data_IF_517603208414
#
_entry.id   IF_517603208414
#
_cell.length_a   1.000
_cell.length_b   1.000
_cell.length_c   1.000
_cell.angle_alpha   90.00
_cell.angle_beta   90.00
_cell.angle_gamma   90.00
#
_symmetry.space_group_name_H-M   'P 1'
#
loop_
_entity.id
_entity.type
_entity.pdbx_description
1 polymer ?
#
# COMPACT_ATOMS: atom_id res chain seq x y z
N UNK A 1 2.77 -76.23 -16.62
CA UNK A 1 3.41 -74.79 -16.32
C UNK A 1 2.87 -74.31 -17.70
N UNK A 2 2.09 -74.92 -18.57
CA UNK A 2 1.28 -73.83 -19.48
C UNK A 2 0.17 -73.41 -19.06
N UNK A 3 -0.64 -73.88 -18.58
CA UNK A 3 -1.94 -73.13 -17.60
C UNK A 3 -1.42 -71.96 -16.95
N UNK A 4 -0.32 -71.68 -16.34
CA UNK A 4 -0.52 -70.62 -15.58
C UNK A 4 0.37 -69.24 -15.98
N UNK A 5 1.18 -69.98 -17.43
CA UNK A 5 1.56 -68.59 -18.07
C UNK A 5 1.22 -67.36 -18.66
N UNK A 6 -0.57 -67.67 -18.83
CA UNK A 6 -1.28 -66.79 -19.34
C UNK A 6 -1.56 -65.76 -17.98
N UNK A 7 -2.39 -66.28 -16.66
CA UNK A 7 -1.68 -65.57 -15.71
C UNK A 7 -0.60 -64.80 -14.95
N UNK A 8 0.08 -65.38 -15.28
CA UNK A 8 1.54 -64.52 -14.77
C UNK A 8 2.14 -63.27 -15.70
N UNK A 9 1.55 -63.62 -16.95
CA UNK A 9 1.75 -62.62 -17.93
C UNK A 9 0.43 -61.44 -17.80
N UNK A 10 -0.25 -61.76 -17.55
CA UNK A 10 -1.64 -60.75 -17.21
C UNK A 10 -1.17 -59.51 -16.30
N UNK A 11 -0.74 -60.45 -14.94
CA UNK A 11 -0.39 -59.54 -13.64
C UNK A 11 0.68 -58.94 -14.02
N UNK A 12 1.87 -59.24 -14.76
CA UNK A 12 2.81 -58.80 -14.62
C UNK A 12 2.48 -57.44 -15.53
N UNK A 13 1.73 -57.30 -16.65
CA UNK A 13 1.47 -56.12 -17.46
C UNK A 13 0.49 -55.09 -16.68
N UNK A 14 -0.63 -56.07 -15.93
CA UNK A 14 -1.19 -54.93 -15.04
C UNK A 14 -0.51 -54.45 -14.56
N UNK A 15 0.61 -54.41 -13.38
CA UNK A 15 1.48 -54.00 -12.35
C UNK A 15 2.41 -53.03 -12.98
N UNK A 16 2.63 -53.33 -14.44
CA UNK A 16 3.69 -52.37 -15.45
C UNK A 16 2.60 -51.25 -15.21
N UNK A 17 1.43 -51.59 -15.70
CA UNK A 17 0.95 -50.83 -16.16
C UNK A 17 -0.11 -49.39 -15.44
N UNK A 18 -0.04 -50.38 -13.82
CA UNK A 18 -0.50 -49.61 -12.30
C UNK A 18 0.67 -48.73 -12.09
N UNK A 19 1.87 -49.07 -12.00
CA UNK A 19 3.25 -48.36 -12.31
C UNK A 19 3.32 -47.50 -12.81
N UNK A 20 2.67 -47.52 -14.10
CA UNK A 20 2.70 -46.28 -15.31
C UNK A 20 2.25 -45.32 -15.05
N UNK A 21 0.66 -45.42 -15.11
CA UNK A 21 0.04 -44.35 -14.25
C UNK A 21 -0.10 -43.98 -13.32
N UNK A 22 0.49 -44.86 -11.48
CA UNK A 22 1.19 -44.29 -10.63
C UNK A 22 2.54 -42.97 -11.31
N UNK A 23 3.47 -43.32 -11.91
CA UNK A 23 4.59 -42.34 -12.56
C UNK A 23 3.54 -40.99 -13.21
N UNK A 24 2.86 -41.55 -13.93
CA UNK A 24 1.90 -40.45 -14.77
C UNK A 24 1.18 -39.38 -13.78
N UNK A 25 0.65 -40.28 -12.73
CA UNK A 25 0.01 -39.79 -11.97
C UNK A 25 0.64 -38.39 -10.72
N UNK A 26 1.40 -38.84 -10.50
CA UNK A 26 2.77 -38.12 -9.85
C UNK A 26 3.54 -37.04 -10.64
N UNK A 27 3.92 -37.81 -12.04
CA UNK A 27 4.32 -36.54 -12.96
C UNK A 27 3.58 -35.34 -12.82
N UNK A 28 2.68 -35.64 -13.14
CA UNK A 28 1.05 -34.33 -13.31
C UNK A 28 0.61 -33.50 -12.32
N UNK A 29 1.24 -34.08 -11.52
CA UNK A 29 0.80 -33.14 -9.76
C UNK A 29 1.82 -32.06 -9.59
N UNK A 30 3.38 -33.14 -9.61
CA UNK A 30 4.75 -32.66 -9.82
C UNK A 30 4.42 -30.95 -10.73
N UNK A 31 3.60 -31.21 -11.86
CA UNK A 31 4.10 -30.56 -12.95
C UNK A 31 2.99 -29.30 -12.85
N UNK A 32 1.80 -29.48 -12.09
CA UNK A 32 0.59 -28.86 -11.84
C UNK A 32 1.03 -27.95 -10.39
N UNK A 33 1.46 -28.45 -9.64
CA UNK A 33 2.75 -27.60 -8.69
C UNK A 33 3.51 -26.66 -9.21
N UNK A 34 4.14 -27.18 -9.74
CA UNK A 34 5.39 -26.18 -10.02
C UNK A 34 4.46 -25.05 -11.27
N UNK A 35 3.61 -25.65 -11.74
CA UNK A 35 3.19 -24.22 -12.41
C UNK A 35 2.45 -23.50 -11.62
N UNK A 36 1.67 -23.69 -10.53
CA UNK A 36 1.12 -23.58 -9.77
C UNK A 36 2.04 -22.03 -8.93
N UNK A 37 2.67 -22.61 -8.84
CA UNK A 37 4.34 -21.88 -7.83
C UNK A 37 4.85 -20.94 -8.82
N UNK A 38 4.80 -21.21 -10.38
CA UNK A 38 5.32 -19.98 -11.16
C UNK A 38 4.18 -18.69 -11.46
N UNK A 39 2.64 -19.39 -11.54
CA UNK A 39 1.99 -18.56 -11.47
C UNK A 39 1.44 -17.93 -10.36
N UNK A 40 1.81 -18.03 -9.27
CA UNK A 40 1.76 -17.20 -7.75
C UNK A 40 2.71 -16.20 -8.03
N UNK A 41 4.20 -16.45 -8.19
CA UNK A 41 5.32 -15.62 -8.52
C UNK A 41 5.15 -14.32 -9.79
N UNK A 42 4.11 -14.90 -10.89
CA UNK A 42 3.73 -14.02 -11.47
C UNK A 42 2.85 -13.26 -10.69
N UNK A 43 1.89 -13.48 -10.19
CA UNK A 43 0.76 -12.44 -9.42
C UNK A 43 1.56 -11.67 -8.42
N UNK A 44 2.74 -12.15 -7.47
CA UNK A 44 3.30 -11.46 -6.83
C UNK A 44 3.82 -10.36 -7.32
N UNK A 45 4.65 -10.65 -8.45
CA UNK A 45 5.35 -9.96 -9.59
C UNK A 45 4.74 -8.40 -9.80
N UNK A 46 3.16 -8.57 -10.07
CA UNK A 46 2.69 -7.76 -10.60
C UNK A 46 2.07 -7.19 -9.50
N UNK A 47 1.94 -7.91 -8.46
CA UNK A 47 1.84 -6.91 -7.06
C UNK A 47 3.06 -6.10 -6.77
N UNK A 48 4.49 -6.48 -6.75
CA UNK A 48 5.25 -5.85 -5.90
C UNK A 48 5.16 -4.53 -7.40
N UNK A 49 5.07 -4.92 -8.61
CA UNK A 49 5.36 -3.85 -9.52
C UNK A 49 4.35 -2.32 -9.59
N UNK A 50 3.44 -2.97 -9.34
CA UNK A 50 2.77 -2.02 -8.99
C UNK A 50 2.47 -0.74 -7.87
N UNK A 51 3.21 -1.50 -6.73
CA UNK A 51 3.50 -1.35 -5.48
C UNK A 51 4.68 -0.12 -5.82
N UNK A 52 5.82 -0.50 -6.68
CA UNK A 52 7.31 0.29 -6.71
C UNK A 52 6.64 0.83 -7.46
N UNK A 53 5.60 1.01 -8.99
CA UNK A 53 4.95 2.11 -9.49
C UNK A 53 4.93 3.83 -8.42
N UNK A 54 4.20 3.52 -7.67
CA UNK A 54 3.30 4.18 -6.72
C UNK A 54 4.18 4.90 -5.40
N UNK A 55 5.48 3.54 -4.74
CA UNK A 55 6.32 4.38 -4.14
C UNK A 55 7.33 5.42 -4.79
N UNK A 56 7.57 4.97 -6.16
CA UNK A 56 8.21 5.88 -6.90
C UNK A 56 7.64 7.10 -7.55
N UNK A 57 6.00 7.42 -7.45
CA UNK A 57 5.19 8.72 -7.55
C UNK A 57 5.67 9.42 -6.22
N UNK A 58 5.40 9.08 -5.05
CA UNK A 58 5.64 9.31 -3.85
C UNK A 58 7.55 9.94 -3.63
N UNK A 59 8.68 9.16 -4.34
CA UNK A 59 9.52 9.78 -4.07
C UNK A 59 9.66 10.66 -4.94
N UNK A 60 9.28 10.62 -6.38
CA UNK A 60 9.14 12.18 -7.37
C UNK A 60 8.25 13.03 -7.43
N UNK A 61 7.21 13.05 -6.03
CA UNK A 61 6.82 14.26 -5.59
C UNK A 61 7.55 14.92 -4.25
N UNK A 62 8.20 14.20 -3.67
CA UNK A 62 9.26 14.40 -2.49
C UNK A 62 10.36 15.29 -3.33
N UNK A 63 10.72 14.40 -4.21
CA UNK A 63 11.78 15.10 -5.23
C UNK A 63 11.39 17.01 -5.48
N UNK A 64 10.13 17.05 -5.98
CA UNK A 64 9.74 17.93 -6.49
C UNK A 64 9.65 19.09 -5.45
N UNK A 65 9.03 19.04 -4.22
CA UNK A 65 9.43 19.30 -3.00
C UNK A 65 10.48 19.97 -2.32
N UNK A 66 11.70 18.66 -2.35
CA UNK A 66 12.91 19.45 -2.37
C UNK A 66 13.49 19.96 -3.00
N UNK A 67 13.13 20.23 -4.43
CA UNK A 67 13.44 20.92 -5.62
C UNK A 67 12.77 22.69 -5.53
N UNK A 68 11.84 22.94 -4.37
CA UNK A 68 11.16 23.74 -4.26
C UNK A 68 11.88 24.52 -2.53
N UNK A 69 12.63 23.62 -1.57
CA UNK A 69 12.34 23.48 -0.55
C UNK A 69 11.54 23.76 0.54
N UNK A 70 10.37 22.61 -0.30
CA UNK A 70 8.84 22.41 -0.10
C UNK A 70 8.05 24.37 0.18
N UNK A 71 8.72 24.80 -0.35
CA UNK A 71 7.55 26.54 -1.12
C UNK A 71 7.03 25.77 -2.20
N UNK A 72 5.76 25.11 -2.02
CA UNK A 72 4.83 24.14 -2.86
C UNK A 72 3.78 24.98 -2.70
N UNK A 73 3.02 25.94 -3.52
CA UNK A 73 1.60 26.45 -3.25
C UNK A 73 0.23 25.39 -3.62
N UNK A 74 -0.34 25.71 -2.91
CA UNK A 74 -1.83 24.78 -3.26
C UNK A 74 -1.89 24.35 -4.87
N UNK A 75 -1.88 25.66 -5.61
CA UNK A 75 -1.94 25.83 -6.66
C UNK A 75 -0.85 24.79 -7.73
N UNK A 76 0.28 25.14 -7.42
CA UNK A 76 1.10 24.25 -7.90
C UNK A 76 0.80 23.00 -7.67
N UNK A 77 0.68 22.45 -6.64
CA UNK A 77 0.45 20.81 -5.99
C UNK A 77 -0.43 20.13 -6.51
N UNK A 78 -1.95 21.02 -6.78
CA UNK A 78 -2.70 20.89 -7.63
C UNK A 78 -2.52 20.55 -8.89
N UNK A 79 -1.95 21.52 -9.67
CA UNK A 79 -1.20 21.27 -11.12
C UNK A 79 -0.77 20.13 -11.46
N UNK A 80 0.53 20.07 -10.40
CA UNK A 80 1.18 18.67 -10.09
C UNK A 80 0.56 17.31 -10.36
N UNK A 81 -0.17 17.39 -9.53
CA UNK A 81 -1.53 15.83 -9.10
C UNK A 81 -2.30 15.85 -10.32
N UNK A 82 -2.86 16.44 -11.20
CA UNK A 82 -3.69 16.86 -12.07
C UNK A 82 -3.22 16.19 -13.30
N UNK A 83 -2.03 16.85 -13.17
CA UNK A 83 -0.34 16.59 -14.44
C UNK A 83 -0.30 14.90 -14.52
N UNK A 84 -0.27 13.52 -13.26
CA UNK A 84 -0.15 12.37 -13.14
C UNK A 84 -1.12 12.06 -13.83
N UNK A 85 -2.25 12.04 -14.12
CA UNK A 85 -3.56 11.53 -14.38
C UNK A 85 -3.52 10.30 -13.74
N UNK A 86 -4.01 10.55 -12.62
CA UNK A 86 -3.93 9.49 -11.61
C UNK A 86 -5.01 8.11 -11.52
N UNK A 87 -6.34 8.78 -11.95
CA UNK A 87 -7.47 7.58 -12.26
C UNK A 87 -6.74 6.86 -13.46
N UNK A 88 -5.72 7.14 -14.80
CA UNK A 88 -5.59 6.45 -15.41
C UNK A 88 -4.12 5.45 -15.17
N UNK A 89 -3.60 6.19 -14.47
CA UNK A 89 -2.13 5.56 -14.69
C UNK A 89 -1.62 4.85 -13.28
N UNK A 90 -2.18 5.52 -12.60
CA UNK A 90 -2.47 4.89 -10.85
C UNK A 90 -3.68 4.80 -10.09
N UNK A 91 -4.25 4.19 -10.43
CA UNK A 91 -5.24 3.32 -10.38
C UNK A 91 -5.11 2.28 -8.40
N UNK A 92 -5.97 2.58 -7.78
CA UNK A 92 -5.38 2.39 -6.55
C UNK A 92 -5.00 3.89 -5.47
N UNK A 93 -4.93 4.67 -5.94
CA UNK A 93 -4.21 5.62 -5.51
C UNK A 93 -5.44 6.52 -5.34
N UNK A 94 -5.82 6.92 -3.72
CA UNK A 94 -6.89 7.74 -3.39
C UNK A 94 -6.24 9.52 -3.39
N UNK A 95 -5.15 8.85 -3.39
CA UNK A 95 -4.16 10.85 -3.16
C UNK A 95 -3.38 10.94 -2.46
N UNK A 96 -2.70 12.24 -2.88
CA UNK A 96 -1.37 12.58 -2.25
C UNK A 96 -1.71 13.94 -0.90
N UNK A 97 -1.02 13.93 -0.05
CA UNK A 97 -1.16 14.65 1.04
C UNK A 97 0.34 15.39 1.35
N UNK A 98 0.33 16.58 1.85
CA UNK A 98 1.21 16.91 3.05
C UNK A 98 0.92 17.15 4.11
N UNK A 99 1.53 16.73 5.02
CA UNK A 99 1.31 17.40 6.93
C UNK A 99 2.56 17.76 6.98
N UNK A 100 1.95 19.29 7.70
CA UNK A 100 3.12 20.07 9.19
C UNK A 100 3.29 19.20 10.05
N UNK A 101 4.48 19.29 10.36
CA UNK A 101 5.37 18.70 11.65
C UNK A 101 4.95 19.70 12.74
N UNK A 102 4.68 20.08 13.32
CA UNK A 102 4.39 21.04 15.25
C UNK A 102 4.74 19.83 15.60
N UNK A 103 5.11 21.00 17.38
CA UNK A 103 4.91 20.77 18.37
C UNK A 103 3.90 20.71 18.97
N UNK A 104 3.22 19.75 19.96
CA UNK A 104 2.19 20.09 20.45
C UNK A 104 1.83 21.66 21.05
N UNK A 105 1.03 22.26 20.96
CA UNK A 105 0.95 24.05 21.82
C UNK A 105 1.48 24.92 20.45
N UNK A 106 1.75 24.47 19.60
CA UNK A 106 2.18 25.83 17.78
C UNK A 106 1.60 25.74 16.74
N UNK A 107 -0.14 24.98 17.48
CA UNK A 107 -0.81 24.48 16.12
C UNK A 107 -1.77 25.73 15.60
N UNK A 108 -1.28 26.96 16.28
CA UNK A 108 -1.88 28.31 15.80
C UNK A 108 -0.95 28.73 14.69
N UNK A 109 0.35 28.49 14.33
CA UNK A 109 1.08 28.51 13.10
C UNK A 109 0.89 28.01 12.05
N UNK A 110 0.66 26.96 12.30
CA UNK A 110 0.02 25.82 11.20
C UNK A 110 -1.77 26.21 10.52
N UNK A 111 -2.78 26.65 11.62
CA UNK A 111 -3.78 26.81 11.51
C UNK A 111 -4.07 28.18 10.58
N UNK A 112 -3.25 29.42 10.84
CA UNK A 112 -2.65 30.59 9.83
C UNK A 112 -2.23 30.23 8.37
N UNK A 113 -1.02 28.99 8.49
CA UNK A 113 -0.79 28.49 6.93
C UNK A 113 -2.18 28.05 6.10
N UNK A 114 -2.79 26.80 7.04
CA UNK A 114 -4.24 26.46 6.50
C UNK A 114 -4.75 27.48 5.76
N UNK A 115 -5.48 28.61 6.74
CA UNK A 115 -6.30 29.78 6.27
C UNK A 115 -5.59 30.72 5.03
N UNK A 116 -4.67 30.92 4.91
CA UNK A 116 -3.72 31.59 3.88
C UNK A 116 -4.01 30.85 3.10
N UNK A 117 -3.68 29.48 3.11
CA UNK A 117 -4.04 28.51 1.39
C UNK A 117 -5.34 28.21 1.15
N UNK A 118 -5.85 27.92 2.24
CA UNK A 118 -7.56 27.42 1.44
C UNK A 118 -8.30 28.75 1.36
N UNK A 119 -8.29 29.88 2.14
CA UNK A 119 -9.24 30.62 2.52
C UNK A 119 -10.55 30.69 3.49
N UNK A 120 -10.01 29.66 4.10
CA UNK A 120 -11.20 29.18 5.14
C UNK A 120 -10.23 28.45 6.51
N UNK A 121 -10.73 28.83 7.75
CA UNK A 121 -9.95 28.79 8.93
C UNK A 121 -10.31 27.07 9.41
N UNK A 122 -9.21 26.09 9.66
CA UNK A 122 -9.82 24.97 10.27
C UNK A 122 -8.52 24.76 11.36
N UNK A 123 -9.14 24.34 12.00
CA UNK A 123 -8.68 23.80 13.60
C UNK A 123 -7.60 22.63 13.28
N UNK A 124 -6.40 22.38 13.88
CA UNK A 124 -6.00 21.12 13.91
C UNK A 124 -6.75 20.08 14.89
N UNK A 125 -6.98 18.97 14.56
CA UNK A 125 -8.06 18.24 15.56
C UNK A 125 -7.19 16.84 15.22
N UNK A 126 -7.45 16.15 16.05
CA UNK A 126 -8.75 16.32 17.45
C UNK A 126 -7.75 16.59 18.29
N UNK A 127 -7.83 17.02 19.23
CA UNK A 127 -6.82 17.35 20.84
C UNK A 127 -5.93 15.59 21.05
N UNK A 128 -4.95 16.18 21.48
CA UNK A 128 -3.96 15.00 21.77
C UNK A 128 -2.91 15.54 22.94
N UNK A 129 -2.34 14.51 23.49
CA UNK A 129 -1.52 14.27 24.33
C UNK A 129 -0.10 14.18 23.92
N UNK A 130 0.05 13.78 22.51
CA UNK A 130 1.18 13.49 21.45
C UNK A 130 2.36 14.64 21.69
N UNK A 131 3.71 14.69 21.76
CA UNK A 131 4.38 15.51 21.85
C UNK A 131 4.55 16.58 20.56
N UNK A 132 4.36 15.33 19.22
CA UNK A 132 4.31 16.13 18.20
C UNK A 132 2.86 15.94 17.23
N UNK A 133 2.66 16.84 16.09
CA UNK A 133 1.46 17.33 15.35
C UNK A 133 1.61 16.94 13.95
N UNK A 134 1.27 16.42 13.58
CA UNK A 134 0.97 16.33 11.53
C UNK A 134 0.00 16.52 11.57
N UNK A 135 -0.67 17.29 11.12
CA UNK A 135 -1.91 18.01 10.31
C UNK A 135 -1.63 17.43 9.23
N UNK A 136 -3.12 17.27 8.09
CA UNK A 136 -2.87 17.61 6.92
C UNK A 136 -2.94 18.71 6.50
N UNK A 137 -1.95 19.55 5.75
CA UNK A 137 -2.35 20.94 5.35
C UNK A 137 -2.46 21.33 3.66
N UNK A 138 -2.10 19.89 3.07
CA UNK A 138 -2.30 20.03 1.78
C UNK A 138 -3.04 18.35 0.98
N UNK A 139 -4.20 18.34 0.38
CA UNK A 139 -4.10 16.64 0.07
C UNK A 139 -4.64 17.66 -1.26
N UNK A 140 -4.46 16.44 -2.84
CA UNK A 140 -5.00 16.38 -3.64
C UNK A 140 -5.34 14.69 -4.44
N UNK A 141 -6.46 14.59 -4.80
CA UNK A 141 -7.45 15.80 -5.26
C UNK A 141 -8.11 16.50 -3.88
N UNK A 142 -8.41 17.51 -3.93
CA UNK A 142 -9.37 18.08 -2.55
C UNK A 142 -10.78 18.33 -3.45
N UNK A 143 -12.15 17.67 -2.52
CA UNK A 143 -13.48 17.79 -2.88
C UNK A 143 -14.14 17.96 -1.98
N UNK A 144 -15.13 18.41 -1.70
CA UNK A 144 -16.08 18.37 -1.06
C UNK A 144 -16.66 17.27 0.02
N UNK A 145 -16.22 15.94 -0.52
CA UNK A 145 -16.50 15.10 0.26
C UNK A 145 -14.79 14.78 1.03
N UNK A 146 -13.79 15.16 1.05
CA UNK A 146 -12.51 15.16 1.80
C UNK A 146 -12.31 17.03 2.46
N UNK A 147 -12.27 17.61 2.09
CA UNK A 147 -11.87 19.06 2.44
C UNK A 147 -12.52 18.88 3.90
N UNK A 148 -13.13 18.48 4.97
CA UNK A 148 -12.86 18.29 5.88
C UNK A 148 -12.27 17.55 6.73
N UNK A 149 -11.04 17.00 5.61
CA UNK A 149 -9.85 16.29 6.12
C UNK A 149 -8.82 16.95 6.21
N UNK A 150 -8.66 18.35 5.94
CA UNK A 150 -7.80 19.25 6.22
C UNK A 150 -7.86 19.95 7.77
N UNK A 151 -6.50 20.05 8.38
CA UNK A 151 -6.60 19.72 10.20
C UNK A 151 -6.23 18.93 10.87
N UNK A 152 -6.97 17.99 10.04
CA UNK A 152 -6.52 16.22 10.54
C UNK A 152 -5.27 15.86 11.07
N UNK A 153 -4.83 15.41 12.32
CA UNK A 153 -3.58 15.31 12.87
C UNK A 153 -3.57 13.28 12.79
N UNK A 154 -2.43 13.19 11.86
CA UNK A 154 -2.27 12.38 11.37
C UNK A 154 -1.33 11.40 12.82
N UNK A 155 -0.72 12.20 13.74
CA UNK A 155 -0.15 11.49 14.76
C UNK A 155 -1.30 11.16 15.89
N UNK A 156 -1.77 11.44 15.57
CA UNK A 156 -3.41 11.24 16.83
C UNK A 156 -3.59 9.13 16.85
N UNK A 157 -3.21 9.05 15.39
CA UNK A 157 -3.95 7.67 14.76
C UNK A 157 -2.82 6.54 15.68
N UNK A 158 -2.63 5.41 15.80
CA UNK A 158 -1.56 4.28 16.41
C UNK A 158 -1.32 3.84 15.17
N UNK A 159 -1.94 3.64 13.96
CA UNK A 159 -0.69 2.80 13.01
C UNK A 159 -0.09 3.92 11.96
N UNK A 160 -0.89 5.06 11.64
CA UNK A 160 -0.32 6.41 11.14
C UNK A 160 0.82 6.64 11.92
N UNK A 161 0.67 6.80 12.76
CA UNK A 161 1.89 7.29 14.07
C UNK A 161 3.39 6.79 13.99
N UNK A 162 3.01 5.17 13.90
CA UNK A 162 4.16 4.50 13.98
C UNK A 162 4.48 4.02 12.59
N UNK A 163 4.25 4.48 11.44
CA UNK A 163 5.32 4.74 10.60
C UNK A 163 5.66 6.63 10.33
N UNK A 164 4.86 7.54 10.57
CA UNK A 164 5.56 8.36 10.74
C UNK A 164 6.57 8.41 11.83
N UNK A 165 6.43 7.93 12.68
CA UNK A 165 7.78 7.97 13.58
C UNK A 165 8.76 7.25 13.04
N UNK A 166 8.67 6.23 12.57
CA UNK A 166 9.90 5.81 11.11
C UNK A 166 10.38 6.18 10.22
N UNK A 167 9.44 7.09 9.84
CA UNK A 167 9.66 7.93 8.45
C UNK A 167 10.47 9.21 9.07
N UNK A 168 10.39 9.67 10.68
CA UNK A 168 11.18 10.50 11.07
C UNK A 168 12.55 10.00 11.29
N UNK A 169 12.52 8.68 11.75
CA UNK A 169 13.90 8.04 12.14
C UNK A 169 15.06 8.53 11.25
N UNK A 170 14.35 8.01 10.00
CA UNK A 170 15.56 7.23 8.90
C UNK A 170 15.07 7.77 8.05
N UNK A 171 14.21 8.94 7.57
CA UNK A 171 13.79 9.65 6.12
C UNK A 171 13.36 8.80 5.29
N UNK A 172 13.20 7.58 5.25
CA UNK A 172 12.58 6.92 4.37
C UNK A 172 11.43 6.40 4.14
N UNK A 173 10.69 6.08 3.43
CA UNK A 173 9.22 5.98 3.47
C UNK A 173 8.66 4.66 4.23
N UNK A 174 7.88 4.90 4.84
CA UNK A 174 7.28 3.87 5.70
C UNK A 174 5.98 3.50 5.36
N UNK A 175 5.27 2.36 5.49
CA UNK A 175 3.68 2.11 5.41
C UNK A 175 3.08 2.24 6.93
N UNK A 176 1.92 2.67 6.69
CA UNK A 176 0.99 2.49 7.78
C UNK A 176 0.68 1.35 8.14
N UNK A 177 -0.23 0.61 8.64
CA UNK A 177 -1.23 -0.89 8.71
C UNK A 177 -2.41 -0.50 7.85
N UNK A 178 -3.40 -1.46 8.39
CA UNK A 178 -4.57 -1.58 7.66
C UNK A 178 -5.29 -0.15 8.30
N UNK A 179 -5.84 0.74 7.68
CA UNK A 179 -6.76 1.70 8.18
C UNK A 179 -7.72 1.98 7.59
N UNK A 180 -8.59 2.65 7.77
CA UNK A 180 -9.94 2.94 7.31
C UNK A 180 -9.90 4.39 6.62
N UNK A 181 -9.32 4.85 5.31
CA UNK A 181 -9.19 6.08 4.91
C UNK A 181 -10.07 6.77 5.36
N UNK A 182 -10.44 8.30 5.28
CA UNK A 182 -11.00 8.78 5.42
C UNK A 182 -11.86 8.44 7.20
N UNK A 183 -11.85 7.91 7.81
CA UNK A 183 -12.10 7.73 9.02
C UNK A 183 -11.55 8.88 10.21
N UNK A 184 -12.46 9.26 10.83
CA UNK A 184 -12.25 10.37 11.83
C UNK A 184 -11.96 12.20 11.26
N UNK A 185 -11.94 11.61 9.48
CA UNK A 185 -11.56 13.18 9.00
C UNK A 185 -12.24 13.92 8.29
N UNK A 186 -13.97 13.53 9.07
CA UNK A 186 -15.42 14.23 8.44
C UNK A 186 -15.55 13.82 7.04
N UNK A 187 -14.58 12.82 6.22
CA UNK A 187 -15.03 12.28 4.75
C UNK A 187 -15.95 11.93 5.10
N UNK A 188 -17.13 11.76 3.75
CA UNK A 188 -18.65 11.36 3.84
C UNK A 188 -18.43 9.99 3.29
N UNK A 189 -17.11 9.35 2.66
CA UNK A 189 -16.84 7.95 2.15
C UNK A 189 -15.11 7.76 2.99
N UNK A 190 -15.67 6.29 3.31
CA UNK A 190 -14.32 5.90 3.99
C UNK A 190 -13.97 4.45 3.36
N UNK A 191 -12.88 3.44 3.09
CA UNK A 191 -11.85 2.98 2.26
C UNK A 191 -10.84 2.02 3.25
N UNK A 192 -11.40 0.55 2.63
CA UNK A 192 -10.26 -0.23 3.84
C UNK A 192 -8.75 0.51 2.90
N UNK A 193 -8.01 0.42 3.29
CA UNK A 193 -6.76 0.93 2.65
C UNK A 193 -5.18 1.25 4.00
N UNK A 194 -3.92 1.55 3.12
CA UNK A 194 -2.81 2.37 3.92
C UNK A 194 -2.94 2.91 3.33
N UNK A 195 -1.36 3.99 3.98
CA UNK A 195 -0.60 5.00 3.79
C UNK A 195 0.42 5.14 3.88
N UNK A 196 1.22 5.19 2.60
CA UNK A 196 2.77 5.34 2.59
C UNK A 196 2.87 7.08 3.05
N UNK A 197 4.32 7.22 3.76
CA UNK A 197 4.60 8.66 4.44
C UNK A 197 6.12 8.55 4.18
N UNK A 198 6.39 9.73 3.63
CA UNK A 198 8.12 10.01 4.00
C UNK A 198 8.36 11.72 4.16
N UNK A 199 9.68 12.04 5.02
CA UNK A 199 9.44 13.12 5.59
C UNK A 199 9.98 13.74 4.39
N UNK A 200 9.83 14.83 4.69
CA UNK A 200 10.78 15.85 3.88
C UNK A 200 12.08 16.72 4.45
N UNK A 201 12.76 15.87 4.23
CA UNK A 201 14.03 16.89 4.40
C UNK A 201 14.45 18.20 3.87
N UNK A 202 14.23 19.55 4.44
CA UNK A 202 14.88 20.86 4.00
C UNK A 202 15.95 21.01 5.07
N UNK A 203 17.11 20.75 3.70
CA UNK A 203 18.33 21.14 4.42
C UNK A 203 18.28 22.61 4.79
N UNK A 204 18.41 22.79 6.37
CA UNK A 204 18.62 24.33 7.01
C UNK A 204 20.18 24.57 6.43
N UNK A 205 20.90 25.62 5.42
CA UNK A 205 22.12 25.68 5.75
C UNK A 205 22.14 26.45 6.78
N UNK A 206 23.75 26.08 7.61
CA UNK A 206 23.60 26.70 8.61
C UNK A 206 24.16 28.08 8.72
N UNK A 207 23.60 28.82 9.12
CA UNK A 207 24.27 30.09 9.36
C UNK A 207 23.23 31.44 9.39
N UNK A 208 22.26 31.38 9.09
CA UNK A 208 21.19 31.97 9.51
C UNK A 208 19.34 31.70 9.40
N UNK A 209 19.35 31.85 11.46
CA UNK A 209 18.28 31.56 11.31
C UNK A 209 17.41 32.98 11.53
N UNK A 210 16.80 32.96 10.61
CA UNK A 210 15.75 33.96 10.07
C UNK A 210 14.46 33.50 10.38
N UNK A 211 14.41 33.59 11.70
CA UNK A 211 12.58 32.85 12.75
C UNK A 211 11.54 32.95 11.49
N UNK A 212 11.86 33.46 10.41
CA UNK A 212 10.86 33.14 9.20
C UNK A 212 11.01 32.24 8.09
N UNK A 213 11.67 31.13 8.46
CA UNK A 213 11.81 30.20 7.41
C UNK A 213 12.03 28.90 7.74
N UNK A 214 11.44 28.45 8.99
CA UNK A 214 11.34 27.03 9.27
C UNK A 214 9.81 26.39 8.66
N UNK A 215 9.75 26.89 7.70
CA UNK A 215 8.24 26.64 6.82
C UNK A 215 7.63 25.17 5.92
N UNK A 216 8.89 24.31 6.39
CA UNK A 216 8.59 22.97 5.76
C UNK A 216 9.27 21.91 5.97
N UNK A 217 8.64 21.58 7.90
CA UNK A 217 9.88 20.29 8.21
C UNK A 217 8.25 19.87 8.27
N UNK A 218 7.82 18.76 7.69
CA UNK A 218 6.71 17.74 7.65
C UNK A 218 7.37 16.60 6.55
N UNK A 219 5.75 16.06 6.35
CA UNK A 219 5.39 14.87 5.65
C UNK A 219 4.70 14.85 4.44
N UNK A 220 5.03 14.05 3.33
CA UNK A 220 4.40 13.94 2.12
C UNK A 220 4.13 12.70 2.59
N UNK A 221 2.37 11.89 2.17
CA UNK A 221 2.41 10.96 2.13
C UNK A 221 0.84 10.17 0.95
N UNK A 222 1.45 8.95 0.95
CA UNK A 222 0.02 8.62 -0.17
C UNK A 222 -0.91 7.34 0.09
N UNK A 223 -1.96 8.14 0.08
CA UNK A 223 -2.81 6.70 0.41
C UNK A 223 -3.66 6.11 -0.57
N UNK A 224 -3.32 4.60 -0.39
CA UNK A 224 -4.08 3.62 -1.11
C UNK A 224 -5.48 2.99 -0.71
N UNK A 225 -5.94 2.38 -1.42
CA UNK A 225 -7.32 2.26 -1.38
C UNK A 225 -6.59 0.41 -1.56
N UNK A 226 -7.02 -0.21 -0.66
CA UNK A 226 -5.81 -1.93 -0.56
C UNK A 226 -6.78 -2.68 -1.99
N UNK A 227 -8.30 -2.71 -2.26
CA UNK A 227 -8.64 -3.09 -3.06
C UNK A 227 -7.95 -2.76 -4.15
N UNK A 228 -8.53 -1.18 -4.90
CA UNK A 228 -8.53 -0.82 -6.06
C UNK A 228 -6.96 -1.18 -6.30
N UNK A 229 -6.15 -1.20 -5.94
CA UNK A 229 -4.41 -1.36 -5.74
C UNK A 229 -4.47 -3.06 -6.22
N UNK A 230 -4.91 -3.68 -5.47
CA UNK A 230 -4.91 -5.29 -5.79
C UNK A 230 -5.32 -5.73 -6.88
N UNK A 231 -6.63 -5.55 -6.95
CA UNK A 231 -7.38 -5.88 -8.16
C UNK A 231 -6.71 -5.27 -9.49
N UNK A 232 -6.63 -4.39 -9.18
CA UNK A 232 -6.04 -3.54 -11.08
C UNK A 232 -4.26 -4.34 -11.16
N UNK A 233 -3.52 -4.91 -10.25
CA UNK A 233 -2.67 -5.36 -10.06
C UNK A 233 -2.56 -6.95 -11.10
N UNK A 234 -3.72 -7.40 -10.36
CA UNK A 234 -4.03 -8.63 -10.75
C UNK A 234 -4.91 -9.15 -12.07
N UNK A 235 -5.80 -7.94 -12.69
CA UNK A 235 -6.84 -7.65 -13.35
C UNK A 235 -5.83 -7.70 -14.79
N UNK A 236 -4.62 -7.17 -14.84
CA UNK A 236 -4.02 -7.12 -16.01
C UNK A 236 -3.97 -8.66 -16.91
N UNK A 237 -4.06 -8.51 -18.55
CA UNK A 237 -4.33 -9.43 -19.69
C UNK A 237 -2.39 -9.69 -19.34
N UNK A 238 -2.49 -11.08 -19.58
CA UNK A 238 -3.43 -12.93 -19.59
C UNK A 238 -3.48 -13.13 -17.75
N UNK A 239 -4.79 -12.73 -17.68
CA UNK A 239 -5.66 -13.28 -16.51
C UNK A 239 -5.10 -14.53 -16.05
N UNK A 240 -4.65 -14.37 -14.32
CA UNK A 240 -3.64 -15.67 -13.80
C UNK A 240 -4.78 -16.33 -12.90
N UNK A 241 -4.43 -17.75 -13.35
CA UNK A 241 -5.81 -18.58 -12.30
C UNK A 241 -5.96 -18.65 -10.91
N UNK A 242 -5.36 -17.96 -10.55
CA UNK A 242 -5.05 -17.53 -8.98
C UNK A 242 -5.96 -17.14 -8.01
N UNK A 243 -6.23 -17.39 -7.06
CA UNK A 243 -6.75 -16.54 -5.99
C UNK A 243 -6.21 -15.98 -4.74
N UNK A 244 -6.01 -14.89 -4.48
CA UNK A 244 -4.71 -13.88 -3.72
C UNK A 244 -5.74 -13.70 -2.31
N UNK A 245 -4.84 -13.46 -1.17
CA UNK A 245 -5.64 -13.39 0.01
C UNK A 245 -3.63 -12.34 0.39
N UNK A 246 -4.02 -10.66 0.81
CA UNK A 246 -2.85 -10.28 1.46
C UNK A 246 -2.98 -9.61 2.47
N UNK A 247 -2.24 -9.82 3.49
CA UNK A 247 -2.34 -9.34 5.13
C UNK A 247 -1.10 -8.84 5.08
N UNK A 248 -1.71 -7.91 5.72
CA UNK A 248 -0.89 -6.87 6.39
C UNK A 248 -0.10 -7.46 8.02
N UNK A 249 1.10 -8.53 7.86
CA UNK A 249 1.74 -9.01 8.69
C UNK A 249 1.53 -10.55 8.65
N UNK A 250 0.89 -11.07 9.78
CA UNK A 250 0.32 -12.61 9.89
C UNK A 250 -0.96 -12.18 8.89
N UNK A 251 -1.28 -13.76 8.68
CA UNK A 251 -2.70 -14.31 8.60
C UNK A 251 -3.61 -13.98 9.13
N UNK A 252 -4.43 -13.03 9.62
CA UNK A 252 -5.54 -12.82 10.65
C UNK A 252 -6.51 -11.93 10.11
N UNK A 253 -8.04 -12.22 10.22
CA UNK A 253 -8.87 -11.68 9.81
C UNK A 253 -8.89 -10.32 9.98
N UNK A 254 -7.84 -9.46 11.29
CA UNK A 254 -7.88 -8.23 11.31
C UNK A 254 -6.75 -7.73 10.67
N UNK A 255 -6.29 -8.13 10.11
CA UNK A 255 -5.17 -7.59 9.27
C UNK A 255 -5.55 -7.57 7.64
N UNK A 256 -6.32 -8.50 7.06
CA UNK A 256 -6.70 -8.47 5.45
C UNK A 256 -6.83 -7.34 4.96
N UNK A 257 -5.83 -6.92 4.19
CA UNK A 257 -5.61 -6.04 3.02
C UNK A 257 -6.76 -6.28 2.23
N UNK A 258 -6.56 -7.37 1.00
CA UNK A 258 -7.09 -7.97 -0.05
C UNK A 258 -7.68 -9.40 0.01
N UNK A 259 -9.09 -9.94 -0.60
CA UNK A 259 -9.08 -11.09 -1.10
C UNK A 259 -9.75 -10.64 -2.75
N UNK A 260 -9.64 -12.00 -3.27
CA UNK A 260 -9.79 -12.00 -4.71
C UNK A 260 -11.99 -12.21 -4.28
N UNK A 261 -12.75 -11.90 -4.94
CA UNK A 261 -13.72 -11.86 -5.21
C UNK A 261 -14.32 -13.38 -5.15
N UNK A 262 -13.77 -13.93 -6.64
CA UNK A 262 -14.56 -15.69 -6.60
C UNK A 262 -13.32 -16.40 -5.35
N UNK A 263 -14.34 -17.47 -4.58
CA UNK A 263 -13.03 -18.02 -3.41
C UNK A 263 -12.50 -19.41 -4.70
N UNK A 264 -11.63 -19.64 -3.95
CA UNK A 264 -10.63 -20.98 -4.37
C UNK A 264 -11.45 -22.20 -4.30
N UNK A 265 -11.56 -22.82 -5.72
CA UNK A 265 -11.94 -24.61 -5.90
C UNK A 265 -11.76 -25.58 -4.44
N UNK A 266 -12.98 -25.75 -3.80
CA UNK A 266 -12.14 -26.43 -2.34
C UNK A 266 -11.74 -27.70 -2.92
N UNK A 267 -11.93 -27.94 -3.83
CA UNK A 267 -11.54 -29.62 -4.36
C UNK A 267 -9.86 -29.57 -4.16
N UNK A 268 -9.30 -28.15 -4.71
CA UNK A 268 -7.71 -28.25 -4.66
C UNK A 268 -7.28 -28.39 -3.09
N UNK A 269 -8.00 -27.69 -2.31
CA UNK A 269 -7.11 -27.56 -0.56
C UNK A 269 -5.87 -26.97 -0.76
N UNK A 270 -5.34 -27.60 0.20
CA UNK A 270 -4.09 -26.84 0.79
C UNK A 270 -2.71 -27.66 -0.09
N UNK A 271 -3.29 -28.55 -1.61
CA UNK A 271 -2.40 -28.54 -2.15
C UNK A 271 -1.99 -27.90 -3.20
N UNK A 272 -2.74 -26.65 -3.66
CA UNK A 272 -2.41 -25.82 -4.51
C UNK A 272 -2.38 -24.67 -3.39
N UNK A 273 -1.85 -24.29 -2.56
CA UNK A 273 -1.73 -23.44 -1.82
C UNK A 273 0.05 -22.91 -1.60
N UNK A 274 -0.01 -21.98 -1.34
CA UNK A 274 1.39 -20.76 -1.68
C UNK A 274 1.49 -19.80 -0.23
N UNK A 275 2.48 -19.60 0.40
CA UNK A 275 2.42 -18.14 0.74
C UNK A 275 3.74 -17.37 0.72
N UNK A 276 3.95 -16.05 0.46
CA UNK A 276 5.08 -15.27 0.46
C UNK A 276 5.12 -14.37 1.66
N UNK A 277 6.22 -13.72 1.15
CA UNK A 277 6.54 -12.35 2.53
C UNK A 277 6.94 -11.53 1.38
N UNK A 278 6.62 -10.07 1.61
CA UNK A 278 7.38 -9.18 1.39
C UNK A 278 7.38 -8.43 2.26
N UNK A 279 8.22 -7.26 1.74
CA UNK A 279 8.34 -5.55 2.76
C UNK A 279 7.86 -4.38 1.84
N UNK A 280 6.82 -4.45 1.74
CA UNK A 280 6.59 -2.59 1.77
C UNK A 280 6.85 -1.61 2.00
N UNK A 281 7.13 -0.88 1.76
CA UNK A 281 7.77 0.62 2.76
C UNK A 281 7.99 0.15 4.03
N UNK A 282 8.95 -0.60 4.59
CA UNK A 282 8.91 -0.79 6.07
C UNK A 282 8.75 -1.94 6.52
N UNK A 283 7.03 -2.09 5.99
CA UNK A 283 6.24 -3.27 6.36
C UNK A 283 5.95 -4.57 6.05
N UNK A 284 6.00 -5.54 7.03
CA UNK A 284 6.19 -6.78 6.47
C UNK A 284 4.43 -7.12 5.84
N UNK A 285 4.16 -7.86 4.52
CA UNK A 285 2.86 -8.51 4.26
C UNK A 285 3.44 -9.81 4.18
N UNK A 286 2.22 -10.52 4.19
CA UNK A 286 1.74 -12.16 3.62
C UNK A 286 0.66 -12.58 2.40
#
# INVERSE_FOLDING_TARGET
>A
MKKFFPIVAFIAVALISLTMAGFAYFATQEAARIKFDATADDALNRIESRIDLHLSLLRSTQALFDARNGDISRGEFKAFFSALDVDNNFAGLRGIGFLRLAKAGDEAAVERDILRDHGVAHQVYPATTQPWRTPIVMFEPIDPSNQASIGFDMFTEPARRAAIEKAMADDQQHASGLVQLGQGTGATQTFPGFLVFVRLNVETAPEVINASRSSTAGFLYAAFRARDLFQTALSRTPLLPVNTEIYDGQPDADNLLFRSETPPVETFGDRLLVTRKIVVAGRPWT
#
